data_IF_227145937116
#
_entry.id   IF_227145937116
#
_cell.length_a   1.000
_cell.length_b   1.000
_cell.length_c   1.000
_cell.angle_alpha   90.00
_cell.angle_beta   90.00
_cell.angle_gamma   90.00
#
_symmetry.space_group_name_H-M   'P 1'
#
loop_
_entity.id
_entity.type
_entity.pdbx_description
1 polymer ?
#
# COMPACT_ATOMS: atom_id res chain seq x y z
N UNK A 1 -17.56 -16.07 -3.02
CA UNK A 1 -16.82 -14.51 -3.75
C UNK A 1 -15.06 -14.95 -3.01
N UNK A 2 -14.15 -14.24 -3.59
CA UNK A 2 -12.70 -14.25 -3.45
C UNK A 2 -12.12 -14.04 -2.46
N UNK A 3 -11.16 -14.27 -1.77
CA UNK A 3 -10.56 -14.00 -0.70
C UNK A 3 -9.84 -12.81 -0.66
N UNK A 4 -9.73 -11.65 0.00
CA UNK A 4 -8.55 -10.71 0.06
C UNK A 4 -8.12 -9.94 1.18
N UNK A 5 -7.47 -9.21 0.91
CA UNK A 5 -6.35 -8.45 2.15
C UNK A 5 -7.30 -6.75 2.75
N UNK A 6 -7.45 -6.75 3.64
CA UNK A 6 -7.63 -5.47 4.55
C UNK A 6 -7.20 -5.07 5.24
N UNK A 7 -6.89 -3.54 5.11
CA UNK A 7 -5.81 -3.28 5.92
C UNK A 7 -6.35 -1.69 6.98
N UNK A 8 -6.47 -1.52 8.05
CA UNK A 8 -7.31 -1.13 9.00
C UNK A 8 -5.70 -0.20 9.56
N UNK A 9 -5.53 1.31 9.32
CA UNK A 9 -4.50 1.96 9.94
C UNK A 9 -4.97 2.54 11.03
N UNK A 10 -6.09 2.67 11.52
CA UNK A 10 -5.90 3.10 13.08
C UNK A 10 -5.74 1.49 13.85
N UNK A 11 -5.76 0.27 13.51
CA UNK A 11 -5.39 -0.57 14.33
C UNK A 11 -3.82 -0.89 14.37
N UNK A 12 -3.47 -0.49 13.12
CA UNK A 12 -1.51 -0.15 13.07
C UNK A 12 -0.88 0.34 14.27
N UNK A 13 -0.37 -0.73 14.67
CA UNK A 13 0.72 -0.02 15.82
C UNK A 13 1.82 0.28 15.32
N UNK A 14 2.63 0.18 14.32
CA UNK A 14 4.08 0.06 14.00
C UNK A 14 5.12 -1.01 13.87
N UNK A 15 4.81 -2.20 14.39
CA UNK A 15 4.98 -2.86 15.15
C UNK A 15 6.37 -4.40 14.55
N UNK A 16 6.12 -3.58 13.37
CA UNK A 16 6.84 -4.15 11.92
C UNK A 16 6.59 -5.76 12.05
N UNK A 17 5.67 -6.27 12.66
CA UNK A 17 6.06 -8.18 12.56
C UNK A 17 5.87 -8.26 11.53
N UNK A 18 4.61 -8.22 10.56
CA UNK A 18 4.52 -7.95 9.26
C UNK A 18 5.71 -7.87 8.13
N UNK A 19 6.48 -7.26 8.64
CA UNK A 19 7.59 -6.66 8.10
C UNK A 19 8.68 -7.84 8.13
N UNK A 20 8.78 -8.45 9.35
CA UNK A 20 9.62 -9.78 9.43
C UNK A 20 9.04 -10.91 9.36
N UNK A 21 7.78 -10.71 9.08
CA UNK A 21 7.22 -12.22 8.63
C UNK A 21 7.03 -12.82 6.73
N UNK A 22 7.05 -11.32 6.35
CA UNK A 22 7.02 -11.02 4.69
C UNK A 22 8.22 -11.83 4.49
N UNK A 23 9.09 -11.64 4.69
CA UNK A 23 10.87 -12.20 4.37
C UNK A 23 10.45 -13.68 3.98
N UNK A 24 9.66 -14.39 5.25
CA UNK A 24 9.97 -16.37 5.62
C UNK A 24 9.31 -16.12 4.11
N UNK A 25 8.36 -15.26 3.29
CA UNK A 25 7.41 -15.61 2.33
C UNK A 25 8.33 -16.60 1.27
N UNK A 26 8.39 -17.95 0.92
CA UNK A 26 9.59 -18.20 -0.16
C UNK A 26 9.26 -17.76 -1.40
N UNK A 27 8.20 -16.91 -2.21
CA UNK A 27 8.02 -16.21 -3.41
C UNK A 27 8.95 -15.29 -3.13
N UNK A 28 9.16 -14.48 -1.84
CA UNK A 28 9.89 -13.44 -1.71
C UNK A 28 11.27 -13.30 -1.39
N UNK A 29 11.70 -14.73 -1.14
CA UNK A 29 13.15 -14.59 -1.02
C UNK A 29 14.42 -14.14 -0.37
N UNK A 30 13.42 -13.90 1.11
CA UNK A 30 14.17 -13.28 2.20
C UNK A 30 14.11 -11.89 1.77
N UNK A 31 13.43 -11.00 1.11
CA UNK A 31 13.32 -9.73 1.28
C UNK A 31 11.92 -9.39 1.64
N UNK A 32 11.08 -8.20 2.24
CA UNK A 32 10.41 -8.03 2.49
C UNK A 32 9.56 -6.90 1.38
N UNK A 33 8.36 -7.30 1.17
CA UNK A 33 7.58 -6.57 -0.10
C UNK A 33 6.40 -5.46 0.73
N UNK A 34 6.36 -5.71 2.44
CA UNK A 34 5.95 -4.66 3.08
C UNK A 34 6.18 -3.55 3.49
N UNK A 35 6.01 -2.55 3.78
CA UNK A 35 6.85 -1.70 4.28
C UNK A 35 5.46 -1.28 5.62
N UNK A 36 6.13 -0.32 6.43
CA UNK A 36 5.42 0.13 7.53
C UNK A 36 5.89 2.04 7.47
N UNK A 37 4.38 2.41 7.10
CA UNK A 37 5.15 3.97 6.97
C UNK A 37 4.35 4.30 7.89
N UNK A 38 5.33 5.87 8.46
CA UNK A 38 4.89 6.84 9.44
C UNK A 38 3.97 7.82 9.01
N UNK A 39 3.67 7.97 9.64
CA UNK A 39 2.35 9.49 9.11
C UNK A 39 2.31 10.36 10.42
N UNK A 40 3.66 10.97 10.27
CA UNK A 40 3.79 12.08 11.25
C UNK A 40 2.27 13.41 11.29
N UNK A 41 2.31 13.39 12.73
CA UNK A 41 0.92 14.30 12.83
C UNK A 41 1.71 15.56 13.70
N UNK A 42 1.06 16.38 13.91
CA UNK A 42 1.06 17.31 14.80
C UNK A 42 1.02 16.98 16.47
N UNK A 43 -0.16 16.46 16.57
CA UNK A 43 -0.48 15.46 17.96
C UNK A 43 -0.20 14.04 18.09
N UNK A 44 0.09 13.81 17.44
CA UNK A 44 0.10 11.20 17.36
C UNK A 44 0.85 11.45 16.10
N UNK A 45 2.03 10.27 16.06
CA UNK A 45 2.28 9.79 15.45
C UNK A 45 1.29 8.17 14.88
N UNK A 46 0.98 8.23 13.17
CA UNK A 46 0.24 7.36 13.24
C UNK A 46 1.19 6.54 12.17
N UNK A 47 0.51 5.33 11.90
CA UNK A 47 1.56 4.09 11.18
C UNK A 47 0.35 3.14 10.22
N UNK A 48 0.72 3.16 8.96
CA UNK A 48 0.43 2.30 7.85
C UNK A 48 1.25 1.74 7.59
N UNK A 49 0.46 0.09 6.82
CA UNK A 49 1.37 -0.98 6.57
C UNK A 49 0.90 -0.58 4.82
N UNK A 50 2.42 -0.40 4.37
CA UNK A 50 2.13 -0.36 2.68
C UNK A 50 2.85 -1.46 1.96
N UNK A 51 1.41 -2.12 1.12
CA UNK A 51 1.81 -2.85 0.45
C UNK A 51 1.36 -2.88 -1.28
N UNK A 52 1.51 -3.81 -2.09
CA UNK A 52 0.90 -3.86 -3.23
C UNK A 52 -0.79 -3.98 -3.42
N UNK A 53 -1.22 -3.11 -4.41
CA UNK A 53 -3.21 -2.67 -3.43
C UNK A 53 -4.13 -3.50 -4.70
N UNK A 54 -3.16 -4.38 -5.80
CA UNK A 54 -3.76 -5.68 -6.62
C UNK A 54 -5.13 -4.47 -7.40
N UNK A 55 -4.52 -3.79 -7.94
CA UNK A 55 -4.88 -2.83 -8.93
C UNK A 55 -5.93 -3.87 -10.27
N UNK A 56 -6.98 -3.51 -10.42
CA UNK A 56 -7.93 -4.22 -11.37
C UNK A 56 -7.67 -4.01 -12.76
N UNK A 57 -6.90 -2.54 -13.08
CA UNK A 57 -6.26 -2.55 -14.12
C UNK A 57 -4.50 -1.81 -13.78
N UNK A 58 -3.70 -3.24 -13.80
CA UNK A 58 -2.27 -2.70 -12.99
C UNK A 58 -1.51 -1.80 -14.18
N UNK A 59 -1.65 -1.02 -14.17
CA UNK A 59 -0.37 0.03 -14.50
C UNK A 59 0.73 -0.44 -14.96
N UNK A 60 1.28 -1.09 -13.98
CA UNK A 60 2.89 -1.61 -13.82
C UNK A 60 2.86 -3.06 -14.86
N UNK A 61 1.55 -3.77 -15.03
CA UNK A 61 1.86 -4.83 -16.41
C UNK A 61 2.00 -4.08 -17.28
N UNK A 62 0.72 -3.03 -17.54
CA UNK A 62 0.67 -2.30 -18.63
C UNK A 62 1.92 -1.71 -19.18
N UNK A 63 2.50 -1.09 -18.25
CA UNK A 63 3.77 -0.46 -19.08
C UNK A 63 5.19 -1.64 -19.13
N UNK A 64 4.93 -3.08 -18.59
CA UNK A 64 6.36 -3.47 -18.96
C UNK A 64 6.30 -4.07 -20.91
N UNK A 65 7.29 -3.60 -20.88
CA UNK A 65 7.72 -4.55 -22.39
C UNK A 65 7.90 -5.64 -22.12
N UNK A 66 8.44 -6.14 -21.62
CA UNK A 66 8.71 -7.60 -21.56
C UNK A 66 7.63 -8.73 -21.39
N UNK A 67 6.32 -7.73 -20.97
CA UNK A 67 4.95 -8.73 -20.17
C UNK A 67 5.66 -9.67 -19.39
N UNK A 68 6.76 -9.17 -18.31
CA UNK A 68 7.40 -10.03 -17.21
C UNK A 68 6.06 -9.65 -15.74
N UNK A 69 5.19 -8.89 -15.82
CA UNK A 69 4.60 -8.79 -14.49
C UNK A 69 3.10 -9.42 -15.01
N UNK A 70 2.39 -10.44 -14.61
CA UNK A 70 1.28 -11.09 -14.91
C UNK A 70 0.58 -11.24 -13.64
N UNK A 71 -0.95 -11.14 -14.09
CA UNK A 71 -1.98 -11.26 -13.29
C UNK A 71 -2.45 -12.28 -13.18
N UNK A 72 -3.01 -13.17 -12.24
CA UNK A 72 -3.45 -14.49 -11.91
C UNK A 72 -5.22 -14.56 -12.30
N UNK A 73 -5.66 -15.70 -12.35
CA UNK A 73 -7.36 -15.56 -12.66
C UNK A 73 -8.11 -15.01 -11.24
N UNK A 74 -7.57 -14.98 -10.22
CA UNK A 74 -8.05 -14.54 -9.04
C UNK A 74 -7.68 -12.81 -8.97
N UNK A 75 -7.24 -12.11 -9.69
CA UNK A 75 -6.52 -10.84 -9.52
C UNK A 75 -5.47 -10.38 -9.09
N UNK A 76 -4.54 -11.22 -8.37
CA UNK A 76 -3.39 -11.34 -7.59
C UNK A 76 -1.97 -11.04 -8.51
N UNK A 77 -1.66 -9.63 -8.94
CA UNK A 77 -0.45 -9.33 -9.37
C UNK A 77 0.82 -9.59 -9.01
N UNK A 78 1.21 -10.32 -9.83
CA UNK A 78 2.32 -11.10 -9.49
C UNK A 78 3.76 -10.15 -9.66
N UNK A 79 4.84 -10.36 -8.61
CA UNK A 79 5.62 -9.81 -9.13
C UNK A 79 6.34 -10.72 -10.65
N UNK A 80 7.57 -9.32 -11.42
CA UNK A 80 8.43 -9.76 -12.03
C UNK A 80 8.81 -10.83 -12.61
N UNK A 81 8.50 -11.71 -13.35
CA UNK A 81 8.93 -12.69 -14.00
C UNK A 81 11.04 -12.86 -14.09
N UNK A 82 12.16 -13.34 -13.58
CA UNK A 82 13.09 -12.93 -13.63
C UNK A 82 13.69 -13.45 -15.10
N UNK A 83 13.62 -14.20 -15.93
CA UNK A 83 13.99 -14.15 -17.16
C UNK A 83 13.43 -13.37 -18.48
N UNK A 84 12.40 -12.67 -18.20
CA UNK A 84 11.88 -11.41 -18.39
C UNK A 84 11.90 -10.04 -18.16
N UNK A 85 12.32 -10.15 -17.01
CA UNK A 85 12.73 -9.05 -16.39
C UNK A 85 13.82 -7.52 -17.24
N UNK A 86 13.62 -7.07 -18.19
CA UNK A 86 14.34 -6.05 -18.54
C UNK A 86 15.31 -5.00 -17.47
N UNK A 87 14.75 -5.07 -16.39
CA UNK A 87 15.36 -3.97 -15.58
C UNK A 87 14.93 -2.87 -15.71
N UNK A 88 14.04 -2.47 -16.82
CA UNK A 88 13.77 -1.10 -17.19
C UNK A 88 13.22 -0.20 -16.27
N UNK A 89 12.96 -0.50 -15.34
CA UNK A 89 11.83 0.46 -14.19
C UNK A 89 10.95 1.01 -14.22
N UNK A 90 9.92 0.36 -15.62
CA UNK A 90 9.21 1.24 -16.20
C UNK A 90 7.54 1.29 -14.80
N UNK A 91 7.78 -0.20 -14.52
CA UNK A 91 6.61 -0.20 -13.31
C UNK A 91 6.87 0.38 -12.10
N UNK A 92 8.00 0.94 -11.53
CA UNK A 92 8.50 1.40 -10.56
C UNK A 92 7.80 3.11 -10.43
N UNK A 93 7.81 3.38 -12.13
CA UNK A 93 7.74 4.87 -12.04
C UNK A 93 5.99 4.97 -12.51
N UNK A 94 5.38 3.95 -12.63
CA UNK A 94 4.24 3.37 -12.94
C UNK A 94 3.48 3.13 -12.15
N UNK A 95 3.70 2.75 -10.66
CA UNK A 95 2.42 2.66 -9.97
C UNK A 95 2.38 3.57 -9.38
N UNK A 96 0.98 4.34 -9.03
CA UNK A 96 0.80 5.11 -8.42
C UNK A 96 0.45 4.97 -6.79
N UNK A 97 0.58 3.73 -6.07
CA UNK A 97 0.97 3.61 -4.60
C UNK A 97 2.77 3.78 -4.58
N UNK A 98 3.88 3.97 -5.74
CA UNK A 98 4.99 3.78 -4.73
C UNK A 98 5.42 2.20 -4.57
N UNK A 99 4.83 1.29 -4.48
CA UNK A 99 5.22 -0.21 -3.73
C UNK A 99 6.02 -0.82 -4.72
N UNK A 100 6.56 -0.81 -6.05
CA UNK A 100 7.31 -1.60 -6.69
C UNK A 100 9.12 -1.51 -6.36
N UNK A 101 9.77 -2.31 -5.93
CA UNK A 101 10.97 -2.05 -5.33
C UNK A 101 12.10 -3.05 -6.30
N UNK A 102 12.85 -2.06 -6.81
CA UNK A 102 14.43 -3.01 -7.59
C UNK A 102 14.85 -3.49 -6.74
N UNK A 103 15.11 -4.70 -6.63
CA UNK A 103 16.08 -5.10 -6.46
C UNK A 103 17.66 -5.72 -6.90
N UNK A 104 18.62 -4.74 -6.31
CA UNK A 104 19.54 -4.87 -7.13
C UNK A 104 20.14 -6.05 -7.24
N UNK A 105 20.54 -7.04 -5.99
CA UNK A 105 21.39 -7.79 -6.13
C UNK A 105 20.75 -9.02 -7.20
N UNK A 106 19.33 -9.40 -7.24
CA UNK A 106 18.40 -9.67 -7.98
C UNK A 106 18.51 -9.59 -9.58
N UNK A 107 18.72 -8.03 -9.88
CA UNK A 107 18.45 -7.90 -11.11
C UNK A 107 17.23 -7.81 -11.19
N UNK A 108 16.16 -7.31 -10.39
CA UNK A 108 14.69 -7.82 -10.53
C UNK A 108 13.96 -6.79 -9.86
N UNK A 109 12.51 -6.80 -10.36
CA UNK A 109 11.86 -6.14 -10.04
C UNK A 109 10.63 -6.67 -9.03
N UNK A 110 10.07 -6.01 -7.80
CA UNK A 110 10.18 -7.32 -6.80
C UNK A 110 8.77 -6.60 -6.50
N UNK A 111 7.64 -7.10 -5.31
CA UNK A 111 6.38 -6.50 -5.11
C UNK A 111 5.94 -7.62 -4.33
N UNK A 112 4.65 -7.21 -3.26
CA UNK A 112 3.92 -8.49 -3.06
C UNK A 112 2.96 -8.74 -3.97
N UNK A 113 3.07 -10.36 -4.01
CA UNK A 113 2.18 -11.15 -4.61
C UNK A 113 0.69 -11.97 -3.66
N UNK A 114 0.67 -11.77 -2.73
CA UNK A 114 0.12 -11.92 -1.67
C UNK A 114 0.34 -13.21 -0.82
N UNK A 115 1.87 -13.34 -1.19
CA UNK A 115 2.32 -14.56 -0.56
C UNK A 115 1.22 -15.92 -1.54
N UNK A 116 1.67 -15.72 -2.61
CA UNK A 116 0.61 -16.57 -3.63
C UNK A 116 0.77 -17.77 -3.74
N UNK A 117 1.80 -18.41 -3.71
CA UNK A 117 2.10 -19.88 -2.50
C UNK A 117 1.19 -20.30 -1.70
N UNK A 118 0.79 -19.37 -0.70
CA UNK A 118 0.12 -19.65 0.50
C UNK A 118 -1.65 -18.95 0.05
N UNK A 119 -1.68 -18.12 -0.51
CA UNK A 119 -3.08 -17.33 -0.78
C UNK A 119 -3.90 -18.20 -1.62
N UNK A 120 -3.13 -18.48 -2.72
CA UNK A 120 -4.13 -19.79 -3.76
C UNK A 120 -4.11 -21.31 -3.09
N UNK A 121 -3.63 -21.83 -2.03
CA UNK A 121 -4.29 -22.85 -1.30
C UNK A 121 -5.33 -22.52 -0.11
N UNK A 122 -5.94 -21.16 -0.19
CA UNK A 122 -6.46 -20.96 0.95
C UNK A 122 -6.25 -20.17 2.42
N UNK A 123 -5.11 -20.45 2.90
CA UNK A 123 -4.14 -20.15 3.40
C UNK A 123 -3.77 -18.82 3.65
N UNK A 124 -3.97 -18.13 4.45
CA UNK A 124 -3.39 -16.55 4.81
C UNK A 124 -2.51 -16.29 4.48
N UNK A 125 -1.88 -15.01 3.85
CA UNK A 125 -0.49 -13.94 3.75
C UNK A 125 0.04 -14.06 4.83
N UNK A 126 1.77 -14.47 5.10
CA UNK A 126 2.69 -13.97 6.46
C UNK A 126 1.89 -13.40 7.07
N UNK A 127 2.09 -11.74 6.44
CA UNK A 127 1.67 -10.64 7.03
C UNK A 127 0.52 -10.05 7.95
N UNK A 128 -0.67 -11.37 7.55
CA UNK A 128 -1.88 -11.30 7.94
C UNK A 128 -2.31 -12.60 9.12
N UNK A 129 -1.25 -13.12 8.89
CA UNK A 129 -0.98 -14.51 10.05
C UNK A 129 -0.28 -13.73 11.41
N UNK A 130 0.40 -12.98 10.95
CA UNK A 130 1.52 -12.73 12.40
C UNK A 130 0.74 -11.03 12.66
N UNK A 131 -0.20 -10.68 12.36
CA UNK A 131 -0.58 -8.78 12.66
C UNK A 131 -1.13 -8.95 14.53
N UNK A 132 -0.44 -8.99 15.41
CA UNK A 132 -1.22 -9.05 16.52
C UNK A 132 -2.15 -8.41 16.96
N UNK A 133 -2.15 -6.91 16.34
CA UNK A 133 -3.75 -5.85 16.48
C UNK A 133 -4.81 -6.30 15.15
N UNK A 134 -4.54 -7.01 14.05
CA UNK A 134 -5.47 -7.67 12.76
C UNK A 134 -5.68 -6.56 12.42
N UNK A 135 -4.69 -5.43 11.86
CA UNK A 135 -4.46 -4.13 10.81
C UNK A 135 -4.41 -4.57 9.74
N UNK A 136 -3.65 -6.03 9.38
CA UNK A 136 -3.94 -6.44 8.39
C UNK A 136 -4.73 -8.42 8.50
N UNK A 137 -5.44 -7.90 8.17
CA UNK A 137 -6.62 -9.09 7.59
C UNK A 137 -6.83 -9.46 6.44
N UNK A 138 -6.92 -10.99 6.32
CA UNK A 138 -7.12 -11.81 4.83
C UNK A 138 -8.56 -12.49 4.93
N UNK A 139 -9.37 -13.02 4.11
CA UNK A 139 -10.23 -13.53 4.12
C UNK A 139 -11.42 -13.10 2.80
N UNK A 140 -12.87 -13.61 3.45
CA UNK A 140 -14.18 -13.54 2.63
C UNK A 140 -14.41 -11.81 3.09
N UNK A 141 -14.92 -11.05 2.00
CA UNK A 141 -15.31 -9.41 2.53
C UNK A 141 -16.31 -9.97 3.47
N UNK A 142 -17.21 -10.57 3.30
CA UNK A 142 -18.92 -11.25 4.30
C UNK A 142 -18.16 -11.54 5.63
N UNK A 143 -16.62 -12.05 5.45
CA UNK A 143 -16.67 -12.70 7.00
C UNK A 143 -15.69 -11.45 7.59
N UNK A 144 -15.01 -9.87 7.08
CA UNK A 144 -14.27 -9.65 7.79
C UNK A 144 -14.73 -8.13 8.35
N UNK A 145 -15.63 -7.57 7.30
CA UNK A 145 -16.38 -6.42 7.09
C UNK A 145 -17.23 -6.60 8.12
N UNK A 146 -17.69 -7.30 8.62
CA UNK A 146 -19.13 -7.21 9.68
C UNK A 146 -18.24 -6.97 10.96
N UNK A 147 -16.75 -7.80 11.39
CA UNK A 147 -16.29 -7.44 12.34
C UNK A 147 -15.58 -6.32 12.75
N UNK A 148 -15.34 -5.26 11.80
CA UNK A 148 -15.33 -4.28 12.10
C UNK A 148 -16.00 -2.93 12.11
N UNK A 149 -15.38 -1.54 12.69
CA UNK A 149 -16.34 -0.37 12.88
C UNK A 149 -16.25 0.54 11.61
N UNK A 150 -15.03 -0.20 10.48
CA UNK A 150 -14.71 1.04 9.96
C UNK A 150 -14.89 0.63 8.25
N UNK A 151 -15.31 1.43 7.42
CA UNK A 151 -15.55 0.99 5.95
C UNK A 151 -14.55 0.58 5.27
N UNK A 152 -15.09 -0.32 4.22
CA UNK A 152 -13.94 -1.11 3.79
C UNK A 152 -14.21 -0.24 2.12
N UNK A 153 -12.84 0.63 1.16
CA UNK A 153 -12.64 1.27 0.29
C UNK A 153 -11.58 0.78 -0.17
N UNK A 154 -12.15 0.54 -1.69
CA UNK A 154 -10.72 -0.07 -2.82
C UNK A 154 -11.12 0.98 -3.94
N UNK A 155 -11.53 2.16 -3.87
CA UNK A 155 -11.42 3.11 -4.75
C UNK A 155 -10.58 4.26 -4.47
N UNK A 156 -9.25 4.13 -5.44
CA UNK A 156 -8.53 5.25 -5.28
C UNK A 156 -8.56 6.50 -6.01
N UNK A 157 -8.69 7.73 -5.84
CA UNK A 157 -8.42 8.74 -6.57
C UNK A 157 -7.07 9.61 -6.78
N UNK A 158 -6.34 9.43 -7.98
CA UNK A 158 -5.38 10.38 -8.10
C UNK A 158 -5.73 11.20 -9.28
N UNK A 159 -5.62 12.96 -8.66
CA UNK A 159 -6.33 13.90 -9.63
C UNK A 159 -7.71 13.01 -10.17
N UNK A 160 -7.38 13.44 -11.79
CA UNK A 160 -8.59 12.91 -12.74
C UNK A 160 -8.92 11.40 -12.90
N UNK A 161 -7.94 10.37 -11.85
CA UNK A 161 -7.86 8.89 -11.67
C UNK A 161 -8.52 8.05 -11.36
N UNK A 162 -9.41 7.13 -11.36
CA UNK A 162 -9.68 6.35 -10.20
C UNK A 162 -9.05 5.17 -10.79
N UNK A 163 -8.77 4.51 -9.81
CA UNK A 163 -7.59 2.80 -9.80
C UNK A 163 -8.84 2.46 -8.46
N UNK A 164 -9.13 1.50 -9.06
CA UNK A 164 -10.11 0.36 -8.31
C UNK A 164 -9.02 -1.09 -7.97
N UNK A 165 -9.17 -1.75 -6.85
CA UNK A 165 -7.54 -2.20 -6.12
C UNK A 165 -8.37 -3.89 -5.81
N UNK A 166 -7.61 -4.60 -5.33
CA UNK A 166 -8.14 -5.43 -4.50
C UNK A 166 -8.15 -5.82 -3.21
N UNK A 167 -7.44 -5.08 -3.03
CA UNK A 167 -6.98 -4.78 -1.54
C UNK A 167 -7.89 -3.58 -0.90
N UNK A 168 -8.55 -4.24 0.04
CA UNK A 168 -9.77 -3.00 0.87
C UNK A 168 -8.81 -2.42 2.04
N UNK A 169 -8.92 -0.56 2.14
CA UNK A 169 -8.42 -0.26 3.13
C UNK A 169 -9.57 0.49 4.29
N UNK A 170 -9.74 0.10 5.73
CA UNK A 170 -10.69 0.20 6.20
C UNK A 170 -10.59 1.39 6.85
N UNK A 171 -11.39 2.34 6.77
CA UNK A 171 -11.73 3.85 6.96
C UNK A 171 -12.73 4.20 7.94
N UNK A 172 -12.59 5.74 8.78
CA UNK A 172 -13.41 5.97 9.69
C UNK A 172 -14.00 6.27 9.72
N UNK A 173 -14.53 6.82 8.09
CA UNK A 173 -15.15 7.48 6.75
C UNK A 173 -16.26 6.91 6.38
N UNK A 174 -17.39 7.89 5.82
CA UNK A 174 -18.60 7.52 5.40
C UNK A 174 -18.14 7.22 3.88
N UNK A 175 -16.63 7.46 3.24
CA UNK A 175 -16.16 8.27 2.32
C UNK A 175 -16.08 6.53 1.34
N UNK A 176 -16.63 6.71 0.00
CA UNK A 176 -16.79 6.34 -1.28
C UNK A 176 -15.67 5.60 -1.73
N UNK A 177 -14.85 6.70 -1.78
CA UNK A 177 -13.32 6.57 -2.68
C UNK A 177 -11.77 7.17 -1.76
N UNK A 178 -10.99 6.78 -1.91
CA UNK A 178 -9.78 7.51 -1.42
C UNK A 178 -9.72 8.47 -2.10
N UNK A 179 -9.06 9.73 -1.68
CA UNK A 179 -8.44 10.92 -2.20
C UNK A 179 -6.82 11.07 -2.14
N UNK A 180 -6.08 11.09 -3.22
CA UNK A 180 -4.75 10.66 -2.90
C UNK A 180 -3.81 12.29 -3.29
N UNK A 181 -3.66 12.76 -2.51
CA UNK A 181 -2.68 14.29 -3.10
C UNK A 181 -2.05 13.93 -4.02
N UNK A 182 -0.82 14.80 -4.06
CA UNK A 182 0.22 14.65 -4.98
C UNK A 182 1.29 14.25 -4.03
N UNK A 183 1.76 14.83 -2.82
CA UNK A 183 1.74 14.15 -1.51
C UNK A 183 1.95 12.52 -0.50
N UNK A 184 1.10 12.23 -0.98
CA UNK A 184 0.57 10.29 -0.51
C UNK A 184 -0.03 10.72 0.23
N UNK A 185 -0.59 11.70 0.39
CA UNK A 185 -0.96 11.94 2.10
C UNK A 185 -3.01 11.56 1.58
N UNK A 186 -3.18 10.96 2.77
CA UNK A 186 -4.66 10.19 2.07
C UNK A 186 -5.86 10.98 2.73
N UNK A 187 -6.47 12.21 1.23
CA UNK A 187 -7.29 13.21 2.45
C UNK A 187 -8.50 12.68 3.32
N UNK A 188 -9.01 11.23 3.15
CA UNK A 188 -9.97 11.04 3.82
C UNK A 188 -9.54 10.48 5.42
N UNK A 189 -8.14 10.21 5.83
CA UNK A 189 -7.47 10.11 7.07
C UNK A 189 -7.20 11.40 7.48
N UNK A 190 -7.22 12.72 7.25
CA UNK A 190 -7.11 13.84 7.81
C UNK A 190 -8.18 14.43 8.26
N UNK A 191 -8.47 14.99 9.62
CA UNK A 191 -9.91 15.97 9.99
C UNK A 191 -9.64 17.11 9.44
N UNK A 192 -10.88 18.00 9.47
CA UNK A 192 -10.63 19.27 9.42
C UNK A 192 -9.48 20.19 10.50
N UNK A 193 -9.28 19.58 11.38
CA UNK A 193 -8.17 20.30 12.44
C UNK A 193 -6.78 19.91 11.77
N UNK A 194 -6.75 18.80 11.45
CA UNK A 194 -5.47 18.00 10.59
C UNK A 194 -4.95 18.95 9.93
N UNK A 195 -6.10 19.44 8.76
CA UNK A 195 -5.65 20.33 7.69
C UNK A 195 -5.16 21.34 8.05
N UNK A 196 -5.59 22.38 8.92
CA UNK A 196 -5.72 23.59 9.47
C UNK A 196 -4.20 23.52 10.01
N UNK A 197 -3.60 22.58 10.88
CA UNK A 197 -2.28 22.77 11.08
C UNK A 197 -1.02 22.60 10.25
N UNK A 198 -1.85 21.55 9.20
CA UNK A 198 -0.58 21.62 8.19
C UNK A 198 -0.27 22.96 7.53
N UNK A 199 -1.46 23.07 6.98
CA UNK A 199 -1.38 24.73 5.93
C UNK A 199 -0.75 25.53 6.74
N UNK A 200 -0.58 25.74 8.36
CA UNK A 200 -0.17 26.73 9.13
C UNK A 200 1.48 26.46 9.05
N UNK A 201 1.67 25.14 9.30
CA UNK A 201 3.16 24.53 9.07
C UNK A 201 4.11 24.99 7.67
N UNK A 202 3.20 25.27 6.66
CA UNK A 202 3.75 25.37 5.48
C UNK A 202 4.12 26.92 5.15
N UNK A 203 3.28 27.45 5.72
CA UNK A 203 3.49 28.83 6.05
C UNK A 203 4.28 29.62 6.53
N UNK A 204 4.43 28.46 8.08
CA UNK A 204 5.60 29.21 8.89
C UNK A 204 7.30 28.55 8.42
N UNK A 205 7.00 27.73 7.42
CA UNK A 205 8.38 27.42 7.37
C UNK A 205 8.78 28.46 6.08
N UNK A 206 7.82 28.79 5.40
CA UNK A 206 8.12 29.87 3.98
C UNK A 206 8.80 30.83 4.88
N UNK A 207 7.90 31.64 5.74
CA UNK A 207 8.32 32.93 6.32
C UNK A 207 9.85 32.85 6.75
N UNK A 208 10.11 31.77 7.34
CA UNK A 208 11.42 31.05 8.38
C UNK A 208 13.02 30.70 7.16
N UNK A 209 12.24 30.41 5.78
CA UNK A 209 13.45 30.74 4.67
C UNK A 209 13.42 32.54 4.29
N UNK A 210 12.44 32.70 4.09
CA UNK A 210 12.74 34.17 3.58
C UNK A 210 13.63 35.15 4.39
N UNK A 211 13.75 35.21 5.88
CA UNK A 211 14.47 35.45 6.92
C UNK A 211 15.88 35.32 6.71
N UNK A 212 16.14 33.73 6.71
CA UNK A 212 17.67 33.56 6.53
C UNK A 212 18.38 33.63 5.04
N UNK A 213 17.50 34.49 4.49
CA UNK A 213 18.28 34.99 3.05
C UNK A 213 18.50 36.54 2.79
N UNK A 214 18.19 37.26 3.77
CA UNK A 214 19.10 38.83 4.60
C UNK A 214 19.98 38.89 4.91
N UNK A 215 21.17 37.87 4.60
CA UNK A 215 22.71 38.49 4.87
C UNK A 215 23.41 38.73 4.38
#
# INVERSE_FOLDING_TARGET
MEETMFIDPQRCIGCRACVAACRECATHKGYSMIFVDYLDRAETTATMPTVCMHCNEPTCALVCPADAIKVSDDGVVMSALKPRCLDCRNCVNACPFGVPKYNTQMHLQMKCDMCYDRSSEGLKPMCASVCPTGAISFGKYEQIVPLRRTKPVNVHVFGNQKVETKVYLMLPTDADEVKVDGCGVFEGMLTRADRATAESWIDTQVEQSDKSNEF
#
